data_IF_723205922987
#
_entry.id   IF_723205922987
#
_cell.length_a   1.000
_cell.length_b   1.000
_cell.length_c   1.000
_cell.angle_alpha   90.00
_cell.angle_beta   90.00
_cell.angle_gamma   90.00
#
_symmetry.space_group_name_H-M   'P 1'
#
loop_
_entity.id
_entity.type
_entity.pdbx_description
1 polymer ?
#
# COMPACT_ATOMS: atom_id res chain seq x y z
N UNK A 1 -12.51 -3.57 14.69
CA UNK A 1 -11.94 -4.90 14.58
C UNK A 1 -12.19 -5.91 14.31
N UNK A 2 -11.86 -6.88 13.20
CA UNK A 2 -12.41 -8.30 13.58
C UNK A 2 -13.55 -7.93 12.19
N UNK A 3 -14.59 -9.30 13.00
CA UNK A 3 -15.77 -9.48 11.85
C UNK A 3 -17.08 -8.51 12.20
N UNK A 4 -16.93 -7.56 12.46
CA UNK A 4 -17.93 -6.26 12.85
C UNK A 4 -18.34 -5.98 11.09
N UNK A 5 -19.68 -5.49 11.24
CA UNK A 5 -20.01 -4.51 10.46
C UNK A 5 -19.05 -3.22 9.91
N UNK A 6 -19.13 -3.23 8.84
CA UNK A 6 -18.16 -1.82 8.32
C UNK A 6 -19.10 -0.05 9.07
N UNK A 7 -20.08 0.13 9.33
CA UNK A 7 -21.20 0.53 9.83
C UNK A 7 -20.98 0.74 11.45
N UNK A 8 -20.83 -0.77 11.88
CA UNK A 8 -20.17 -0.66 13.51
C UNK A 8 -18.99 -0.08 13.62
N UNK A 9 -17.82 -0.80 12.66
CA UNK A 9 -16.17 0.01 13.10
C UNK A 9 -16.30 0.96 12.36
N UNK A 10 -16.89 2.28 11.55
CA UNK A 10 -17.27 3.43 11.23
C UNK A 10 -17.61 3.94 12.84
N UNK A 11 -18.73 4.15 12.97
CA UNK A 11 -19.03 4.31 14.29
C UNK A 11 -18.59 4.45 15.54
N UNK A 12 -17.33 3.15 16.09
CA UNK A 12 -16.64 3.10 16.90
C UNK A 12 -15.36 3.92 16.53
N UNK A 13 -15.03 4.34 15.21
CA UNK A 13 -14.12 5.45 14.87
C UNK A 13 -14.17 6.77 15.04
N UNK A 14 -15.49 7.13 14.78
CA UNK A 14 -15.96 8.39 14.87
C UNK A 14 -16.64 8.94 16.46
N UNK A 15 -16.77 7.81 17.03
CA UNK A 15 -16.68 7.80 18.90
C UNK A 15 -15.33 8.20 19.44
N UNK A 16 -13.87 7.58 18.82
CA UNK A 16 -13.02 7.57 19.23
C UNK A 16 -11.92 8.84 18.64
N UNK A 17 -12.58 9.32 17.66
CA UNK A 17 -11.81 10.82 16.53
C UNK A 17 -11.25 11.72 17.58
N UNK A 18 -12.71 12.10 18.45
CA UNK A 18 -12.31 13.17 19.36
C UNK A 18 -10.98 13.29 20.49
N UNK A 19 -11.43 12.16 20.67
CA UNK A 19 -9.70 11.68 21.69
C UNK A 19 -8.67 11.97 21.32
N UNK A 20 -8.52 12.06 19.80
CA UNK A 20 -7.19 12.13 19.01
C UNK A 20 -6.66 13.24 18.62
N UNK A 21 -7.36 14.53 19.38
CA UNK A 21 -6.92 16.10 18.94
C UNK A 21 -5.16 16.19 19.73
N UNK A 22 -4.42 16.61 17.95
CA UNK A 22 -2.89 16.37 18.31
C UNK A 22 -2.49 15.01 17.64
N UNK A 23 -2.77 14.01 17.87
CA UNK A 23 -2.31 13.18 16.63
C UNK A 23 -3.16 13.20 15.17
N UNK A 24 -2.18 13.14 14.36
CA UNK A 24 -2.51 13.69 12.79
C UNK A 24 -3.32 12.61 12.22
N UNK A 25 -4.00 11.61 12.26
CA UNK A 25 -5.25 10.58 12.25
C UNK A 25 -6.29 11.77 12.12
N UNK A 26 -6.46 12.28 13.56
CA UNK A 26 -7.66 13.87 13.85
C UNK A 26 -7.81 14.87 12.50
N UNK A 27 -6.52 15.10 12.37
CA UNK A 27 -6.04 15.93 10.79
C UNK A 27 -7.02 15.28 9.66
N UNK A 28 -5.88 14.06 9.11
CA UNK A 28 -6.12 13.90 7.64
C UNK A 28 -7.61 13.31 7.39
N UNK A 29 -8.50 12.36 8.91
CA UNK A 29 -9.79 11.96 8.68
C UNK A 29 -10.41 13.00 7.93
N UNK A 30 -10.50 14.61 8.53
CA UNK A 30 -10.97 15.57 8.77
C UNK A 30 -10.79 16.48 6.97
N UNK A 31 -9.74 16.21 6.60
CA UNK A 31 -9.03 16.92 4.97
C UNK A 31 -9.84 15.90 4.33
N UNK A 32 -9.29 14.55 4.45
CA UNK A 32 -10.30 13.58 3.16
C UNK A 32 -11.78 13.92 3.31
N UNK A 33 -12.56 14.22 4.50
CA UNK A 33 -14.21 14.65 4.03
C UNK A 33 -14.23 15.67 3.58
N UNK A 34 -13.64 16.59 3.81
CA UNK A 34 -13.22 18.34 2.81
C UNK A 34 -13.07 17.87 1.52
N UNK A 35 -12.00 17.29 1.19
CA UNK A 35 -11.36 17.14 -0.06
C UNK A 35 -12.07 16.54 -1.04
N UNK A 36 -12.48 15.56 -0.63
CA UNK A 36 -13.24 14.37 -1.18
C UNK A 36 -14.73 14.32 -1.57
N UNK A 37 -15.46 14.70 -0.10
CA UNK A 37 -17.09 14.24 -0.02
C UNK A 37 -17.44 15.82 0.48
N UNK A 38 -16.39 16.69 0.49
CA UNK A 38 -17.56 18.24 0.75
C UNK A 38 -17.47 18.33 2.36
N UNK A 39 -17.51 17.87 2.84
CA UNK A 39 -17.86 17.66 3.93
C UNK A 39 -17.05 18.03 5.17
N UNK A 40 -17.28 19.70 6.07
CA UNK A 40 -16.76 20.65 6.77
C UNK A 40 -16.94 20.17 7.95
N UNK A 41 -18.23 19.54 8.54
CA UNK A 41 -17.94 19.21 9.99
C UNK A 41 -17.02 18.41 10.66
N UNK A 42 -17.15 18.42 11.63
CA UNK A 42 -15.74 17.50 12.44
C UNK A 42 -16.84 16.55 12.41
N UNK A 43 -16.03 15.21 12.80
CA UNK A 43 -16.97 13.81 12.94
C UNK A 43 -16.80 13.54 14.20
N UNK A 44 -18.04 13.02 14.77
CA UNK A 44 -18.28 12.60 16.17
C UNK A 44 -18.93 11.30 15.91
N UNK A 45 -19.11 11.30 17.35
CA UNK A 45 -20.65 9.97 18.11
C UNK A 45 -22.13 10.56 17.37
N UNK A 46 -22.20 11.66 17.19
CA UNK A 46 -23.08 12.61 17.20
C UNK A 46 -23.77 12.80 15.42
N UNK A 47 -23.06 13.17 14.49
CA UNK A 47 -22.86 12.99 13.11
C UNK A 47 -22.58 11.80 12.43
N UNK A 48 -21.65 11.02 12.69
CA UNK A 48 -21.10 9.62 12.06
C UNK A 48 -22.35 8.87 11.03
N UNK A 49 -23.81 8.91 11.52
CA UNK A 49 -24.58 7.95 10.51
C UNK A 49 -24.63 8.88 9.48
N UNK A 50 -25.02 10.14 9.88
CA UNK A 50 -25.23 10.83 8.33
C UNK A 50 -24.07 11.17 7.70
N UNK A 51 -22.99 11.50 7.97
CA UNK A 51 -21.42 11.38 7.01
C UNK A 51 -21.22 9.90 6.71
N UNK A 52 -21.53 9.08 8.01
CA UNK A 52 -21.57 7.54 6.52
C UNK A 52 -22.15 7.37 5.62
N UNK A 53 -23.28 7.80 5.67
CA UNK A 53 -24.76 7.68 4.42
C UNK A 53 -23.93 8.43 3.36
N UNK A 54 -23.71 9.73 3.59
CA UNK A 54 -23.27 10.46 2.68
C UNK A 54 -21.96 10.42 1.79
N UNK A 55 -21.20 9.79 2.56
CA UNK A 55 -19.87 9.05 1.85
C UNK A 55 -20.42 8.04 0.90
N UNK A 56 -21.26 7.12 1.66
CA UNK A 56 -21.14 6.15 0.79
C UNK A 56 -22.29 6.50 -0.54
N UNK A 57 -23.21 7.41 -0.24
CA UNK A 57 -23.45 7.74 -1.84
C UNK A 57 -23.04 8.27 -2.36
N UNK A 58 -22.05 8.64 -2.20
CA UNK A 58 -20.69 9.86 -3.13
C UNK A 58 -20.14 8.60 -3.59
N UNK A 59 -19.43 7.74 -3.08
CA UNK A 59 -18.97 6.66 -3.42
C UNK A 59 -19.13 5.76 -4.48
N UNK A 60 -20.64 6.20 -4.59
CA UNK A 60 -20.86 5.35 -5.62
C UNK A 60 -21.06 5.80 -6.98
N UNK A 61 -20.62 6.89 -7.04
CA UNK A 61 -20.22 7.39 -8.44
C UNK A 61 -19.56 7.21 -8.88
N UNK A 62 -19.44 7.06 -10.44
CA UNK A 62 -18.20 6.98 -11.65
C UNK A 62 -16.94 8.07 -11.58
N UNK A 63 -17.47 8.72 -11.00
CA UNK A 63 -16.18 10.04 -10.48
C UNK A 63 -15.43 9.87 -9.24
N UNK A 64 -16.01 8.82 -8.33
CA UNK A 64 -15.30 8.51 -7.09
C UNK A 64 -14.35 7.29 -7.39
N UNK A 65 -13.91 6.49 -8.50
CA UNK A 65 -12.97 5.29 -8.63
C UNK A 65 -11.56 5.73 -8.27
N UNK A 66 -10.84 4.42 -8.25
CA UNK A 66 -9.53 4.45 -7.62
C UNK A 66 -8.86 5.32 -8.34
N UNK A 67 -8.69 5.29 -9.69
CA UNK A 67 -7.73 6.29 -10.58
C UNK A 67 -8.29 7.79 -10.66
N UNK A 68 -9.61 8.73 -10.34
CA UNK A 68 -10.11 9.69 -10.31
C UNK A 68 -9.48 10.17 -8.78
N UNK A 69 -9.65 9.29 -8.29
CA UNK A 69 -9.68 9.95 -6.54
C UNK A 69 -7.83 10.06 -6.58
N UNK A 70 -6.88 9.68 -6.87
CA UNK A 70 -5.34 9.44 -7.26
C UNK A 70 -5.24 10.95 -8.34
N UNK A 71 -6.31 11.07 -8.79
CA UNK A 71 -6.59 11.95 -10.40
C UNK A 71 -6.36 13.46 -9.41
N UNK A 72 -7.79 13.35 -8.43
CA UNK A 72 -8.08 14.45 -7.18
C UNK A 72 -7.16 14.92 -6.45
N UNK A 73 -6.03 13.81 -6.25
CA UNK A 73 -5.20 14.11 -5.57
C UNK A 73 -3.68 15.14 -5.86
N UNK A 74 -4.47 15.06 -6.72
CA UNK A 74 -2.78 16.20 -7.71
C UNK A 74 -1.79 15.48 -8.04
N UNK A 75 -1.63 13.78 -7.77
CA UNK A 75 -0.52 12.67 -7.94
C UNK A 75 -0.35 12.78 -9.17
N UNK A 76 0.98 12.69 -9.83
CA UNK A 76 1.71 12.68 -10.84
C UNK A 76 2.65 11.08 -11.20
N UNK A 77 3.15 10.62 -9.97
CA UNK A 77 3.78 9.22 -9.63
C UNK A 77 2.99 8.72 -8.70
N UNK A 78 2.86 7.77 -8.82
CA UNK A 78 2.81 6.36 -7.34
C UNK A 78 3.91 5.24 -7.75
N UNK A 79 4.33 5.22 -6.73
CA UNK A 79 5.06 3.70 -6.70
C UNK A 79 4.78 3.11 -5.68
N UNK A 80 4.36 1.60 -6.26
CA UNK A 80 3.67 0.79 -5.52
C UNK A 80 4.80 -0.19 -4.25
N UNK A 81 4.99 -1.23 -3.90
CA UNK A 81 4.99 -1.85 -3.02
C UNK A 81 5.13 -3.24 -3.66
N UNK A 82 5.81 -3.84 -3.68
CA UNK A 82 6.08 -5.22 -5.10
C UNK A 82 6.72 -6.19 -4.26
N UNK A 83 6.66 -7.30 -4.50
CA UNK A 83 8.00 -8.46 -3.78
C UNK A 83 9.14 -8.93 -4.99
N UNK A 84 9.99 -9.39 -5.07
CA UNK A 84 10.77 -9.92 -6.28
C UNK A 84 10.29 -10.99 -6.86
N UNK A 85 9.28 -11.62 -6.30
CA UNK A 85 8.67 -12.78 -7.09
C UNK A 85 7.48 -12.07 -7.78
N UNK A 86 6.96 -10.99 -7.58
CA UNK A 86 5.67 -10.12 -8.70
C UNK A 86 5.69 -10.24 -9.81
N UNK A 87 4.72 -10.75 -10.95
CA UNK A 87 4.91 -10.53 -11.99
C UNK A 87 4.80 -9.48 -13.00
N UNK A 88 4.55 -8.11 -12.27
CA UNK A 88 4.25 -6.67 -12.88
C UNK A 88 3.19 -6.66 -13.50
N UNK A 89 1.80 -7.83 -13.76
CA UNK A 89 0.99 -7.61 -14.87
C UNK A 89 0.47 -6.30 -15.15
N UNK A 90 0.35 -6.19 -13.71
CA UNK A 90 -1.08 -5.04 -13.49
C UNK A 90 -0.26 -3.79 -13.82
N UNK A 91 0.89 -3.34 -13.26
CA UNK A 91 2.38 -1.51 -14.04
C UNK A 91 2.10 -2.25 -15.41
N UNK A 92 1.80 -3.37 -16.20
CA UNK A 92 1.71 -3.36 -17.78
C UNK A 92 0.63 -2.78 -18.15
N UNK A 93 -0.75 -3.38 -17.29
CA UNK A 93 -2.34 -2.73 -17.84
C UNK A 93 -2.12 -1.24 -17.74
N UNK A 94 -1.95 -1.01 -16.69
CA UNK A 94 -2.32 0.50 -16.00
C UNK A 94 -0.89 1.32 -16.86
N UNK A 95 -0.12 1.05 -17.50
CA UNK A 95 0.48 1.61 -18.32
C UNK A 95 0.04 1.67 -19.66
N UNK A 96 -0.59 0.67 -19.74
CA UNK A 96 -1.32 0.85 -21.61
C UNK A 96 -2.71 1.35 -21.80
N UNK A 97 -3.11 1.86 -20.23
CA UNK A 97 -4.54 2.70 -20.22
C UNK A 97 -4.22 4.12 -20.52
N UNK A 98 -4.29 4.48 -21.53
CA UNK A 98 -4.21 5.83 -22.13
C UNK A 98 -5.50 6.69 -21.81
N UNK A 99 -6.40 6.64 -20.58
CA UNK A 99 -7.31 7.28 -19.98
C UNK A 99 -6.80 7.08 -18.48
N UNK A 100 -5.63 6.88 -18.15
CA UNK A 100 -5.20 6.78 -16.93
C UNK A 100 -3.71 7.65 -17.20
N UNK A 101 -3.18 9.13 -16.68
CA UNK A 101 -1.84 10.16 -16.83
C UNK A 101 -0.82 9.90 -15.85
N UNK A 102 -1.32 9.51 -14.65
CA UNK A 102 -0.26 9.10 -13.23
C UNK A 102 0.47 7.70 -13.56
N UNK A 103 1.78 8.22 -13.57
CA UNK A 103 2.69 7.18 -13.82
C UNK A 103 2.09 5.73 -12.68
N UNK A 104 2.55 4.42 -12.48
CA UNK A 104 2.37 4.03 -11.50
C UNK A 104 3.92 2.98 -11.73
N UNK A 105 4.70 2.86 -11.08
CA UNK A 105 5.91 2.47 -11.05
C UNK A 105 6.20 1.59 -9.78
N UNK A 106 6.79 0.50 -10.75
CA UNK A 106 7.34 -0.78 -9.13
C UNK A 106 8.55 -0.28 -8.35
N UNK A 107 8.39 -0.73 -6.80
CA UNK A 107 8.90 -0.19 -5.52
C UNK A 107 9.49 -1.56 -5.49
N UNK A 108 11.13 -2.11 -5.15
CA UNK A 108 12.27 -2.92 -5.09
C UNK A 108 11.73 -3.59 -3.23
N UNK A 109 10.80 -4.55 -3.24
CA UNK A 109 10.98 -4.35 -1.36
C UNK A 109 11.47 -6.27 -1.39
N UNK A 110 12.51 -6.85 -1.06
CA UNK A 110 12.83 -7.83 -1.08
C UNK A 110 12.79 -8.63 0.76
N UNK A 111 12.18 -7.55 1.12
CA UNK A 111 11.77 -8.23 2.47
C UNK A 111 11.77 -10.13 3.12
N UNK A 112 10.80 -10.43 2.19
CA UNK A 112 10.90 -12.12 2.24
C UNK A 112 11.93 -12.68 2.40
N UNK A 113 12.57 -12.58 1.07
CA UNK A 113 13.95 -13.15 0.67
C UNK A 113 15.60 -12.74 1.73
N UNK A 114 14.92 -11.70 2.58
CA UNK A 114 16.03 -11.37 3.71
C UNK A 114 15.49 -12.12 5.22
N UNK A 115 14.10 -12.43 5.28
CA UNK A 115 14.21 -13.14 6.50
C UNK A 115 13.77 -14.72 6.96
N UNK A 116 15.31 -15.40 6.55
CA UNK A 116 14.92 -16.78 7.11
C UNK A 116 14.23 -17.23 8.09
N UNK A 117 14.18 -16.78 8.89
CA UNK A 117 13.01 -17.05 10.68
C UNK A 117 12.01 -17.47 10.50
N UNK A 118 11.19 -16.69 9.01
CA UNK A 118 10.12 -16.37 9.08
C UNK A 118 9.10 -17.83 8.46
N UNK A 119 8.02 -18.20 8.86
CA UNK A 119 7.55 -19.33 8.43
C UNK A 119 6.93 -19.41 6.78
N UNK A 120 6.96 -20.24 5.77
CA UNK A 120 7.20 -20.09 4.21
C UNK A 120 8.58 -19.73 3.71
N UNK A 121 9.71 -19.31 4.40
CA UNK A 121 10.95 -18.73 3.76
C UNK A 121 11.14 -19.66 2.32
N UNK A 122 11.44 -21.06 2.61
CA UNK A 122 11.98 -22.14 1.89
C UNK A 122 11.20 -22.17 0.80
N UNK A 123 9.55 -22.31 0.81
CA UNK A 123 8.60 -22.15 -0.63
C UNK A 123 8.73 -20.63 -1.26
N UNK A 124 8.84 -19.67 -0.08
CA UNK A 124 9.41 -18.17 -1.19
C UNK A 124 10.67 -18.69 -2.44
N UNK A 125 11.92 -19.29 -1.45
CA UNK A 125 12.74 -19.45 -1.89
C UNK A 125 12.90 -19.99 -2.97
N UNK A 126 12.10 -21.19 -3.38
CA UNK A 126 11.59 -22.16 -4.44
C UNK A 126 10.85 -21.19 -5.55
N UNK A 127 9.95 -20.82 -5.48
CA UNK A 127 9.45 -19.80 -6.15
C UNK A 127 10.33 -18.53 -6.74
N UNK A 128 11.14 -17.62 -5.91
CA UNK A 128 12.20 -16.89 -6.31
C UNK A 128 13.28 -17.37 -7.45
N UNK A 129 13.19 -19.11 -7.33
CA UNK A 129 14.27 -19.58 -8.26
C UNK A 129 13.36 -19.89 -9.47
N UNK A 130 12.08 -20.03 -9.51
CA UNK A 130 11.25 -20.18 -10.35
C UNK A 130 11.22 -19.20 -11.37
N UNK A 131 10.92 -17.67 -10.88
CA UNK A 131 10.78 -16.76 -11.16
C UNK A 131 11.90 -16.06 -12.14
N UNK A 132 13.06 -16.50 -11.54
CA UNK A 132 14.44 -15.81 -11.92
C UNK A 132 15.11 -17.33 -12.66
N UNK A 133 14.73 -18.14 -12.88
CA UNK A 133 15.32 -18.87 -13.71
C UNK A 133 16.66 -19.28 -12.81
N UNK A 134 17.04 -19.19 -11.73
CA UNK A 134 17.96 -19.46 -10.55
C UNK A 134 17.92 -20.79 -9.99
N UNK A 135 18.53 -21.57 -9.64
CA UNK A 135 18.21 -22.68 -8.83
C UNK A 135 19.10 -22.12 -7.31
N UNK A 136 18.60 -21.89 -6.58
CA UNK A 136 19.25 -21.14 -5.28
C UNK A 136 19.38 -22.32 -4.15
N UNK A 137 20.60 -22.11 -3.85
CA UNK A 137 20.96 -23.41 -2.84
C UNK A 137 21.71 -23.02 -2.08
N UNK A 138 22.46 -21.65 -2.25
CA UNK A 138 23.08 -20.89 -1.17
C UNK A 138 23.28 -19.44 -1.32
N UNK A 139 23.48 -18.72 -0.67
CA UNK A 139 23.82 -17.23 -0.58
C UNK A 139 24.12 -16.43 -1.63
N UNK A 140 25.15 -17.28 -2.33
CA UNK A 140 25.94 -16.63 -3.74
C UNK A 140 24.41 -16.70 -4.62
N UNK A 141 23.93 -18.35 -5.14
CA UNK A 141 22.82 -18.08 -6.06
C UNK A 141 21.36 -17.01 -5.61
N UNK A 142 21.09 -17.19 -4.48
CA UNK A 142 20.72 -16.29 -3.63
C UNK A 142 20.79 -14.78 -4.44
N UNK A 143 21.45 -14.37 -4.29
CA UNK A 143 21.81 -13.11 -4.76
C UNK A 143 21.72 -12.64 -6.26
N UNK A 144 22.39 -13.97 -7.11
CA UNK A 144 21.91 -14.00 -8.43
C UNK A 144 20.81 -13.92 -8.73
N UNK A 145 19.27 -14.56 -8.18
CA UNK A 145 18.25 -14.64 -8.03
C UNK A 145 18.03 -13.22 -8.01
N UNK A 146 17.65 -12.87 -7.17
CA UNK A 146 17.65 -11.47 -6.86
C UNK A 146 18.21 -10.21 -7.98
N UNK A 147 19.51 -10.42 -8.15
CA UNK A 147 20.01 -9.00 -9.14
C UNK A 147 18.96 -9.34 -10.63
N UNK A 148 18.72 -10.64 -11.18
CA UNK A 148 18.11 -10.63 -12.34
C UNK A 148 17.07 -10.23 -12.07
N UNK A 149 15.94 -10.62 -10.83
CA UNK A 149 14.85 -9.91 -10.49
C UNK A 149 14.84 -7.94 -10.33
N UNK A 150 15.68 -7.98 -9.94
CA UNK A 150 15.94 -6.53 -10.01
C UNK A 150 15.86 -5.85 -11.16
N UNK A 151 16.94 -6.49 -12.53
CA UNK A 151 17.11 -6.16 -13.46
C UNK A 151 15.22 -6.00 -14.31
N UNK A 152 15.01 -7.23 -14.13
CA UNK A 152 13.15 -7.24 -14.94
C UNK A 152 12.30 -6.00 -14.46
N UNK A 153 12.64 -5.76 -12.76
CA UNK A 153 11.87 -4.92 -12.39
C UNK A 153 12.51 -3.24 -12.72
N UNK A 154 13.83 -3.46 -12.93
CA UNK A 154 14.13 -1.63 -13.66
C UNK A 154 14.46 -1.58 -15.20
N UNK A 155 14.21 -2.69 -15.73
CA UNK A 155 13.59 -2.65 -16.99
C UNK A 155 12.06 -2.31 -17.54
N UNK A 156 10.64 -2.34 -16.00
CA UNK A 156 9.59 -1.72 -15.90
C UNK A 156 9.32 -0.56 -14.93
N UNK A 157 10.72 0.36 -15.38
CA UNK A 157 10.67 1.48 -14.71
C UNK A 157 10.56 1.67 -13.05
N UNK A 158 10.95 0.25 -12.44
CA UNK A 158 11.68 0.60 -10.85
C UNK A 158 12.68 1.16 -10.75
N UNK A 159 12.66 2.59 -10.00
CA UNK A 159 13.90 3.50 -9.67
C UNK A 159 13.94 3.61 -8.18
N UNK A 160 12.84 2.90 -7.17
CA UNK A 160 13.32 2.88 -6.11
C UNK A 160 13.11 1.34 -4.84
N UNK A 161 13.93 1.78 -3.85
CA UNK A 161 12.98 0.29 -3.32
C UNK A 161 12.63 1.01 -1.48
N UNK A 162 12.33 0.25 -1.24
CA UNK A 162 11.95 0.20 0.43
C UNK A 162 12.27 -1.34 0.98
N UNK A 163 12.12 -0.96 2.34
CA UNK A 163 11.87 -2.17 3.39
C UNK A 163 10.75 -1.71 4.54
N UNK A 164 10.22 -2.67 4.74
CA UNK A 164 9.42 -2.79 6.50
C UNK A 164 10.83 -2.61 7.58
N UNK A 165 10.29 -2.32 8.35
CA UNK A 165 11.01 -1.68 9.62
C UNK A 165 10.52 -2.70 10.36
N UNK A 166 10.79 -4.08 10.97
CA UNK A 166 10.31 -4.83 11.71
C UNK A 166 11.02 -4.47 13.01
N UNK A 167 11.81 -3.91 13.15
CA UNK A 167 13.13 -3.41 14.41
C UNK A 167 13.02 -2.46 14.85
N UNK A 168 12.43 -1.53 15.96
CA UNK A 168 13.06 -0.43 16.62
C UNK A 168 14.33 -0.31 16.18
N UNK A 169 15.09 1.08 16.53
CA UNK A 169 16.06 1.18 16.70
C UNK A 169 16.77 0.82 17.66
N UNK A 170 15.80 1.04 19.05
CA UNK A 170 16.17 0.68 19.96
C UNK A 170 17.01 -0.80 19.75
N UNK A 171 16.35 -1.71 19.35
CA UNK A 171 16.74 -2.90 18.94
C UNK A 171 17.94 -3.22 18.48
N UNK A 172 18.33 -2.05 17.43
CA UNK A 172 19.58 -2.11 16.84
C UNK A 172 20.65 -1.79 17.92
N UNK A 173 20.04 -0.43 18.12
CA UNK A 173 21.34 -0.19 18.90
C UNK A 173 22.15 -0.27 20.63
N UNK A 174 21.48 -0.59 20.80
CA UNK A 174 21.75 -2.01 22.02
C UNK A 174 22.71 -2.54 21.99
N UNK A 175 24.07 -2.71 22.91
CA UNK A 175 25.48 -3.39 22.72
C UNK A 175 25.07 -4.76 23.13
#
# INVERSE_FOLDING_TARGET
TGDAPDEEKFHAFAKALPNCIGNPMYHWCHLELQRYFGINETLSEKNWKEIYDKCNEILQKPEMSAKNLIRMSGVTLVCTTDDPIDDLHYHEQIAADSDFDVQVLPAWRPDLAMSPEKEGFVSYIQKLGEVSGVTITDFTTLKEALVKRLDYFSERGCVVSDHGLDLSLIHISEP
#
